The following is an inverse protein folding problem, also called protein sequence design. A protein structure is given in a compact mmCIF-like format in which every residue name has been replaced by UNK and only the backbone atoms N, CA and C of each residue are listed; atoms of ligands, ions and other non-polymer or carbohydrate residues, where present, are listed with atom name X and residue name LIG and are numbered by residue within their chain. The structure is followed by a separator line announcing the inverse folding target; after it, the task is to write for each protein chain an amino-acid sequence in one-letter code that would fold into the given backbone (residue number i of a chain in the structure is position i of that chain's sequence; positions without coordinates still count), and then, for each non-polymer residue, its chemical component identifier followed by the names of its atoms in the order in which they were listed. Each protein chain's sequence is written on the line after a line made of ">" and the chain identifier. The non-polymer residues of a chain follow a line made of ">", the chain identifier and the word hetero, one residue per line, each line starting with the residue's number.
data_IF_441144895463
#
_entry.id   IF_441144895463
#
_cell.length_a   1.000
_cell.length_b   1.000
_cell.length_c   1.000
_cell.angle_alpha   90.00
_cell.angle_beta   90.00
_cell.angle_gamma   90.00
#
_symmetry.space_group_name_H-M   'P 1'
#
loop_
_entity.id
_entity.type
_entity.pdbx_description
1 polymer ?
#
# COMPACT_ATOMS: atom_id res chain seq x y z
N UNK A 1 -59.80 -19.44 57.90
CA UNK A 1 -58.81 -18.25 57.69
C UNK A 1 -57.03 -17.80 57.74
N UNK A 2 -57.11 -17.82 56.13
CA UNK A 2 -55.22 -17.75 56.41
C UNK A 2 -55.19 -16.62 55.48
N UNK A 3 -54.45 -15.76 55.87
CA UNK A 3 -54.18 -14.56 55.35
C UNK A 3 -53.77 -14.20 54.36
N UNK A 4 -54.02 -12.86 53.77
CA UNK A 4 -53.22 -12.41 52.77
C UNK A 4 -51.70 -11.55 52.76
N UNK A 5 -51.23 -11.94 51.73
CA UNK A 5 -50.11 -10.87 50.63
C UNK A 5 -49.27 -10.06 51.28
N UNK A 6 -47.80 -11.17 51.51
CA UNK A 6 -46.76 -10.21 51.17
C UNK A 6 -46.45 -9.91 49.72
N UNK A 7 -46.93 -8.69 49.10
CA UNK A 7 -45.91 -8.63 48.00
C UNK A 7 -44.26 -8.94 47.68
N UNK A 8 -43.65 -9.98 46.92
CA UNK A 8 -42.51 -10.04 46.17
C UNK A 8 -42.87 -8.58 45.67
N UNK A 9 -41.65 -8.11 45.56
CA UNK A 9 -41.25 -6.99 44.46
C UNK A 9 -40.59 -7.97 43.52
N UNK A 10 -41.33 -7.82 41.94
CA UNK A 10 -40.66 -8.06 40.84
C UNK A 10 -39.08 -7.72 40.47
N UNK A 11 -38.15 -7.89 40.53
CA UNK A 11 -37.04 -6.87 40.01
C UNK A 11 -37.05 -6.90 38.62
N UNK A 12 -36.80 -5.72 38.72
CA UNK A 12 -36.97 -5.43 37.08
C UNK A 12 -35.83 -5.46 36.06
N UNK A 13 -36.25 -6.30 35.15
CA UNK A 13 -35.42 -7.01 34.19
C UNK A 13 -34.64 -6.05 33.27
N UNK A 14 -34.88 -4.63 33.25
CA UNK A 14 -33.85 -3.45 32.49
C UNK A 14 -32.69 -3.53 33.09
N UNK A 15 -32.53 -3.86 34.40
CA UNK A 15 -30.72 -3.82 35.21
C UNK A 15 -30.63 -4.97 35.13
N UNK A 16 -30.38 -5.78 34.97
CA UNK A 16 -30.20 -7.23 35.07
C UNK A 16 -29.01 -7.70 33.69
N UNK A 17 -28.03 -7.62 34.33
CA UNK A 17 -26.59 -8.10 33.50
C UNK A 17 -27.03 -9.75 32.55
N UNK A 18 -26.96 -9.84 30.88
CA UNK A 18 -26.89 -10.73 30.21
C UNK A 18 -26.49 -12.05 30.96
N UNK A 19 -25.56 -12.56 32.20
CA UNK A 19 -25.60 -13.45 32.81
C UNK A 19 -26.69 -13.89 33.51
N UNK A 20 -27.19 -13.39 34.28
CA UNK A 20 -28.40 -13.32 35.17
C UNK A 20 -29.66 -13.54 34.99
N UNK A 21 -29.57 -13.20 33.65
CA UNK A 21 -30.55 -13.34 32.74
C UNK A 21 -30.95 -15.22 32.60
N UNK A 22 -29.71 -15.28 32.28
CA UNK A 22 -29.20 -16.42 31.44
C UNK A 22 -29.78 -17.90 32.33
N UNK A 23 -29.25 -17.69 33.68
CA UNK A 23 -29.57 -18.55 34.80
C UNK A 23 -30.84 -18.49 34.75
N UNK A 24 -31.72 -17.27 35.19
CA UNK A 24 -33.37 -17.19 35.12
C UNK A 24 -34.05 -18.57 34.03
N UNK A 25 -33.48 -18.46 33.14
CA UNK A 25 -34.10 -19.23 31.89
C UNK A 25 -33.55 -21.07 32.17
N UNK A 26 -32.99 -21.58 33.38
CA UNK A 26 -32.77 -22.98 33.46
C UNK A 26 -32.29 -23.50 32.15
N UNK A 27 -31.61 -23.22 31.66
CA UNK A 27 -30.44 -23.92 30.54
C UNK A 27 -29.41 -24.54 31.45
N UNK A 28 -29.73 -25.72 31.87
CA UNK A 28 -27.91 -26.66 32.02
C UNK A 28 -27.34 -26.78 30.76
N UNK A 29 -26.26 -26.51 30.44
CA UNK A 29 -25.65 -26.92 29.23
C UNK A 29 -25.02 -28.24 29.43
N UNK A 30 -25.37 -29.08 28.25
CA UNK A 30 -25.33 -30.18 27.89
C UNK A 30 -25.41 -29.68 26.28
N UNK A 31 -23.87 -29.97 25.06
CA UNK A 31 -24.34 -29.38 23.85
C UNK A 31 -24.23 -30.48 23.23
N UNK A 32 -25.59 -30.50 22.12
CA UNK A 32 -25.16 -31.23 21.17
C UNK A 32 -24.82 -30.82 19.84
N UNK A 33 -23.73 -31.29 18.98
CA UNK A 33 -23.32 -30.94 18.01
C UNK A 33 -24.23 -30.98 16.94
N UNK A 34 -25.23 -30.28 16.89
CA UNK A 34 -26.26 -29.86 15.71
C UNK A 34 -26.02 -28.37 15.45
N UNK A 35 -25.56 -27.54 16.42
CA UNK A 35 -25.57 -26.09 15.66
C UNK A 35 -25.03 -25.73 14.89
N UNK A 36 -24.24 -26.35 13.65
CA UNK A 36 -23.39 -25.83 12.65
C UNK A 36 -24.23 -24.86 11.90
N UNK A 37 -25.13 -23.55 11.97
CA UNK A 37 -25.27 -23.11 11.03
C UNK A 37 -24.47 -22.66 10.24
N UNK A 38 -24.21 -23.40 8.51
CA UNK A 38 -23.28 -23.07 7.87
C UNK A 38 -23.76 -22.51 6.92
N UNK A 39 -24.62 -21.17 7.02
CA UNK A 39 -25.13 -20.90 5.90
C UNK A 39 -25.92 -19.48 6.48
N UNK A 40 -26.13 -18.98 7.72
CA UNK A 40 -26.45 -17.88 7.96
C UNK A 40 -25.10 -16.77 7.69
N UNK A 41 -25.76 -15.59 7.22
CA UNK A 41 -24.77 -14.47 6.86
C UNK A 41 -24.72 -13.83 8.23
N UNK A 42 -23.71 -13.15 8.64
CA UNK A 42 -23.50 -12.96 10.01
C UNK A 42 -24.21 -11.04 10.16
N UNK A 43 -24.76 -11.14 11.18
CA UNK A 43 -25.19 -9.91 11.94
C UNK A 43 -24.64 -8.68 10.94
N UNK A 44 -22.90 -8.38 10.82
CA UNK A 44 -22.29 -7.70 9.87
C UNK A 44 -22.33 -7.13 8.88
N UNK A 45 -22.42 -8.82 8.39
CA UNK A 45 -23.11 -9.11 6.42
C UNK A 45 -24.04 -8.59 6.10
N UNK A 46 -24.95 -9.08 7.21
CA UNK A 46 -26.52 -7.94 6.93
C UNK A 46 -26.35 -6.22 6.90
N UNK A 47 -25.96 -5.62 8.17
CA UNK A 47 -25.63 -4.41 7.67
C UNK A 47 -24.78 -3.61 6.78
N UNK A 48 -23.72 -4.82 6.61
CA UNK A 48 -22.70 -4.33 5.52
C UNK A 48 -23.92 -3.76 3.81
N UNK A 49 -24.73 -5.16 3.74
CA UNK A 49 -25.77 -5.49 2.65
C UNK A 49 -26.83 -4.44 2.74
N UNK A 50 -27.13 -3.80 3.87
CA UNK A 50 -27.94 -2.80 3.72
C UNK A 50 -27.68 -1.49 3.62
N UNK A 51 -26.12 -1.67 4.23
CA UNK A 51 -25.66 -0.09 3.77
C UNK A 51 -25.39 -0.06 2.24
N UNK A 52 -25.00 -0.80 1.51
CA UNK A 52 -25.16 -0.61 0.64
C UNK A 52 -26.27 -0.93 -0.65
N UNK A 53 -26.81 -1.67 -0.13
CA UNK A 53 -28.72 -0.97 -0.46
C UNK A 53 -29.19 0.07 -0.44
N UNK A 54 -28.92 0.75 0.37
CA UNK A 54 -29.48 2.48 0.65
C UNK A 54 -28.53 2.94 0.12
N UNK A 55 -28.60 3.64 -1.20
CA UNK A 55 -28.43 4.51 -2.19
C UNK A 55 -29.31 5.74 -2.61
N UNK A 56 -28.96 6.70 -1.97
CA UNK A 56 -29.82 8.28 -2.19
C UNK A 56 -29.36 9.12 -3.67
N UNK A 57 -30.10 9.55 -4.06
CA UNK A 57 -30.16 10.66 -5.43
C UNK A 57 -28.75 11.80 -4.95
N UNK A 58 -27.29 11.72 -5.25
CA UNK A 58 -26.67 12.49 -5.31
C UNK A 58 -27.21 14.15 -5.75
N UNK A 59 -27.43 15.08 -4.68
CA UNK A 59 -27.87 16.07 -5.02
C UNK A 59 -26.68 17.08 -5.91
N UNK A 60 -25.52 16.81 -5.52
CA UNK A 60 -24.40 17.39 -6.20
C UNK A 60 -23.52 16.91 -7.60
N UNK A 61 -23.98 15.75 -7.70
CA UNK A 61 -23.43 14.77 -9.29
C UNK A 61 -23.01 15.85 -10.02
N UNK A 62 -23.46 17.10 -10.58
CA UNK A 62 -23.35 17.91 -11.62
C UNK A 62 -21.57 18.19 -11.13
N UNK A 63 -21.01 17.88 -9.96
CA UNK A 63 -19.46 17.85 -9.50
C UNK A 63 -18.67 16.99 -10.10
N UNK A 64 -19.41 15.84 -9.48
CA UNK A 64 -18.46 14.76 -9.85
C UNK A 64 -18.49 14.18 -11.11
N UNK A 65 -19.43 14.43 -11.98
CA UNK A 65 -19.72 13.71 -13.54
C UNK A 65 -18.38 13.71 -14.03
N UNK A 66 -17.62 14.76 -14.22
CA UNK A 66 -16.66 15.05 -14.63
C UNK A 66 -15.64 13.79 -14.58
N UNK A 67 -15.58 13.98 -13.26
CA UNK A 67 -14.52 12.94 -12.89
C UNK A 67 -15.01 11.50 -13.21
N UNK A 68 -16.21 11.02 -13.64
CA UNK A 68 -16.43 9.80 -13.80
C UNK A 68 -16.51 9.84 -15.35
N UNK A 69 -16.44 10.74 -15.92
CA UNK A 69 -16.12 10.84 -17.83
C UNK A 69 -14.61 10.86 -17.72
N UNK A 70 -13.96 11.43 -17.05
CA UNK A 70 -12.34 11.75 -17.56
C UNK A 70 -11.51 10.01 -17.07
N UNK A 71 -12.58 9.57 -16.05
CA UNK A 71 -12.16 8.22 -15.62
C UNK A 71 -12.74 6.87 -16.37
N UNK A 72 -13.63 7.16 -17.31
CA UNK A 72 -13.63 6.46 -18.50
C UNK A 72 -13.20 6.97 -19.71
N UNK A 73 -12.78 8.04 -20.20
CA UNK A 73 -11.83 8.03 -21.17
C UNK A 73 -11.03 7.67 -20.81
N UNK A 74 -10.17 7.83 -19.66
CA UNK A 74 -8.46 7.25 -19.04
C UNK A 74 -8.15 5.83 -19.04
N UNK A 75 -9.67 4.96 -18.97
CA UNK A 75 -9.59 3.59 -18.72
C UNK A 75 -9.67 3.26 -20.25
N UNK A 76 -10.08 3.87 -20.81
CA UNK A 76 -10.80 3.70 -22.97
C UNK A 76 -9.15 3.82 -23.36
N UNK A 77 -8.33 4.76 -22.65
CA UNK A 77 -6.76 5.53 -23.38
C UNK A 77 -5.88 4.10 -22.79
N UNK A 78 -6.08 3.64 -21.48
CA UNK A 78 -5.74 2.49 -21.02
C UNK A 78 -4.30 3.46 -19.69
N UNK A 79 -4.73 4.71 -19.46
CA UNK A 79 -3.81 6.05 -18.71
C UNK A 79 -4.53 5.25 -17.24
N UNK A 80 -5.61 4.82 -17.19
CA UNK A 80 -5.89 4.13 -16.05
C UNK A 80 -5.96 2.28 -16.47
N UNK A 81 -5.61 1.98 -15.56
CA UNK A 81 -6.00 0.42 -15.46
C UNK A 81 -7.12 -0.27 -14.26
N UNK A 82 -7.78 -1.57 -14.18
CA UNK A 82 -8.61 -1.84 -13.10
C UNK A 82 -7.70 -3.02 -12.83
N UNK A 83 -7.84 -3.03 -11.20
CA UNK A 83 -7.07 -4.67 -11.04
C UNK A 83 -7.89 -4.87 -9.61
N UNK A 84 -8.22 -6.43 -9.69
CA UNK A 84 -8.92 -7.03 -9.19
C UNK A 84 -8.41 -6.25 -7.18
N UNK A 85 -9.79 -6.04 -6.67
CA UNK A 85 -9.17 -5.90 -5.44
C UNK A 85 -9.01 -7.33 -4.40
N UNK A 86 -8.26 -8.37 -4.29
CA UNK A 86 -7.62 -9.42 -3.65
C UNK A 86 -7.52 -8.87 -2.25
N UNK A 87 -7.82 -10.01 -1.46
CA UNK A 87 -7.23 -10.21 -0.10
C UNK A 87 -5.96 -10.45 0.68
N UNK A 88 -4.99 -9.45 0.46
CA UNK A 88 -3.73 -10.06 0.76
C UNK A 88 -3.63 -10.94 2.18
N UNK A 89 -2.75 -12.12 1.94
CA UNK A 89 -2.52 -12.74 2.75
C UNK A 89 -1.51 -12.83 3.68
N UNK A 90 -1.74 -12.07 4.34
CA UNK A 90 -0.59 -11.63 5.68
C UNK A 90 -0.88 -10.12 6.32
N UNK A 91 -0.87 -9.35 5.48
CA UNK A 91 -0.65 -7.73 5.96
C UNK A 91 -1.01 -7.20 5.01
N UNK A 92 -1.18 -5.77 5.49
CA UNK A 92 -2.21 -4.37 4.75
C UNK A 92 -3.49 -4.85 4.01
N UNK A 93 -4.40 -4.33 5.49
CA UNK A 93 -5.80 -3.93 5.17
C UNK A 93 -5.55 -2.48 3.85
N UNK A 94 -5.96 -2.77 2.81
CA UNK A 94 -5.99 -1.88 1.65
C UNK A 94 -6.70 -0.42 2.12
N UNK A 95 -5.84 0.83 2.05
CA UNK A 95 -6.28 1.99 2.90
C UNK A 95 -7.22 2.08 1.50
N UNK A 96 -8.61 2.84 1.92
CA UNK A 96 -9.25 3.65 1.02
C UNK A 96 -9.13 4.86 1.46
N UNK A 97 -8.75 5.35 0.85
CA UNK A 97 -8.43 7.59 1.20
C UNK A 97 -9.98 7.76 0.24
N UNK A 98 -10.36 9.24 0.46
CA UNK A 98 -10.81 10.61 -0.43
C UNK A 98 -10.13 10.49 -1.96
N UNK A 99 -10.62 10.23 -3.13
CA UNK A 99 -10.05 10.35 -4.25
C UNK A 99 -10.18 9.44 -5.09
N UNK A 100 -10.21 8.19 -4.05
CA UNK A 100 -9.88 7.07 -5.28
C UNK A 100 -11.40 6.42 -5.61
N UNK A 101 -11.12 5.86 -6.87
CA UNK A 101 -11.94 5.03 -7.62
C UNK A 101 -11.92 3.50 -7.66
N UNK A 102 -13.18 2.83 -7.41
CA UNK A 102 -13.78 1.89 -7.57
C UNK A 102 -14.87 0.90 -8.69
N UNK A 103 -14.83 -0.28 -8.65
CA UNK A 103 -15.86 -0.82 -9.85
C UNK A 103 -16.57 -1.40 -8.32
N UNK A 104 -17.69 -1.39 -8.01
CA UNK A 104 -18.52 -2.29 -7.65
C UNK A 104 -19.83 -2.54 -7.79
N UNK A 105 -20.42 -3.82 -8.24
CA UNK A 105 -21.52 -4.33 -8.90
C UNK A 105 -21.32 -3.89 -10.22
N UNK A 106 -20.40 -4.11 -10.97
CA UNK A 106 -20.03 -3.08 -12.25
C UNK A 106 -20.18 -1.41 -12.42
N UNK A 107 -20.97 -1.04 -11.21
CA UNK A 107 -20.66 0.35 -11.28
C UNK A 107 -19.56 0.95 -10.90
N UNK A 108 -18.90 2.27 -11.51
CA UNK A 108 -17.76 2.66 -10.93
C UNK A 108 -18.37 3.72 -9.69
N UNK A 109 -17.53 3.73 -8.52
CA UNK A 109 -17.55 3.87 -7.17
C UNK A 109 -16.27 4.97 -6.87
N UNK A 110 -16.61 6.20 -6.14
CA UNK A 110 -15.89 7.46 -6.11
C UNK A 110 -15.93 7.67 -4.41
N UNK A 111 -14.77 7.74 -3.92
CA UNK A 111 -15.12 8.02 -2.30
C UNK A 111 -14.56 9.59 -2.59
N UNK A 112 -15.72 10.49 -2.36
CA UNK A 112 -15.82 11.80 -1.79
C UNK A 112 -15.32 12.45 -1.17
N UNK A 113 -15.42 11.61 0.13
CA UNK A 113 -15.11 11.83 2.28
C UNK A 113 -14.63 10.60 2.70
N UNK A 114 -13.82 10.90 3.66
CA UNK A 114 -13.65 9.97 4.49
C UNK A 114 -13.96 11.11 5.71
N UNK A 115 -14.80 10.55 6.45
CA UNK A 115 -15.27 11.38 8.09
C UNK A 115 -14.20 10.84 8.97
N UNK A 116 -14.29 10.92 10.21
CA UNK A 116 -13.60 11.18 11.20
C UNK A 116 -13.24 9.76 11.53
N UNK A 117 -12.41 8.96 11.85
CA UNK A 117 -11.73 8.04 12.73
C UNK A 117 -12.14 7.34 13.89
N UNK A 118 -12.95 6.18 13.65
CA UNK A 118 -13.84 5.79 14.78
C UNK A 118 -13.24 4.74 15.10
N UNK A 119 -12.89 4.43 16.86
CA UNK A 119 -12.33 3.20 16.94
C UNK A 119 -13.45 2.28 17.30
N UNK A 120 -13.07 0.91 16.09
CA UNK A 120 -14.00 -0.18 16.30
C UNK A 120 -14.00 -1.50 18.14
N UNK A 121 -14.51 -1.16 18.57
CA UNK A 121 -13.86 -2.13 20.04
C UNK A 121 -12.88 -3.77 19.71
N UNK A 122 -12.63 -3.63 18.38
CA UNK A 122 -11.63 -4.18 18.26
C UNK A 122 -10.39 -3.76 17.96
N UNK A 123 -10.19 -2.45 18.54
CA UNK A 123 -8.93 -2.20 17.54
C UNK A 123 -8.52 -1.39 16.84
N UNK A 124 -9.42 -1.85 15.78
CA UNK A 124 -9.50 -1.19 14.32
C UNK A 124 -10.50 0.25 14.12
N UNK A 125 -9.61 0.81 13.19
CA UNK A 125 -9.66 1.69 13.12
C UNK A 125 -11.42 1.97 11.52
N UNK A 126 -12.29 2.08 12.19
CA UNK A 126 -13.44 2.61 10.72
C UNK A 126 -13.26 4.05 10.32
N UNK A 127 -14.31 4.48 9.77
CA UNK A 127 -14.70 5.66 9.05
C UNK A 127 -16.01 5.58 8.24
N UNK A 128 -16.93 6.92 8.49
CA UNK A 128 -17.88 6.80 7.71
C UNK A 128 -17.29 7.34 5.58
N UNK A 129 -17.56 7.06 4.96
CA UNK A 129 -17.21 7.27 3.55
C UNK A 129 -18.70 8.17 3.16
N UNK A 130 -18.51 9.14 2.07
CA UNK A 130 -19.48 9.14 1.26
C UNK A 130 -18.88 8.66 0.27
N UNK A 131 -19.84 7.58 -0.65
CA UNK A 131 -19.48 7.23 -1.90
C UNK A 131 -20.24 7.82 -2.83
N UNK A 132 -19.81 8.17 -4.31
CA UNK A 132 -20.36 8.43 -5.29
C UNK A 132 -20.31 7.57 -6.48
N UNK A 133 -21.61 6.91 -7.19
CA UNK A 133 -21.54 6.36 -7.79
C UNK A 133 -21.79 7.02 -9.36
N UNK A 134 -21.65 6.02 -10.65
CA UNK A 134 -21.60 6.58 -11.72
C UNK A 134 -22.97 6.83 -12.02
N UNK A 135 -23.97 6.26 -11.75
CA UNK A 135 -25.15 6.47 -11.65
C UNK A 135 -26.12 7.31 -11.09
N UNK A 136 -25.39 8.53 -10.85
CA UNK A 136 -26.08 9.43 -10.10
C UNK A 136 -26.44 8.98 -9.02
N UNK A 137 -26.18 8.00 -8.08
CA UNK A 137 -26.46 7.92 -6.86
C UNK A 137 -25.65 7.81 -5.77
N UNK A 138 -25.15 7.85 -4.29
CA UNK A 138 -24.07 8.07 -3.18
C UNK A 138 -24.60 7.26 -1.76
N UNK A 139 -24.27 6.88 -1.46
CA UNK A 139 -24.22 6.17 -0.04
C UNK A 139 -23.17 6.39 0.39
N UNK A 140 -23.99 6.46 2.05
CA UNK A 140 -23.00 6.65 3.09
C UNK A 140 -22.43 5.34 4.06
N UNK A 141 -21.66 4.65 3.76
CA UNK A 141 -20.88 3.22 3.87
C UNK A 141 -19.62 3.34 4.79
N UNK A 142 -19.82 2.63 5.78
CA UNK A 142 -18.73 2.75 6.50
C UNK A 142 -17.73 1.69 5.69
N UNK A 143 -16.32 2.47 5.68
CA UNK A 143 -14.85 1.66 5.14
C UNK A 143 -15.16 0.33 5.22
N UNK A 144 -14.92 -0.23 6.43
CA UNK A 144 -14.61 -1.64 6.75
C UNK A 144 -16.01 -2.33 5.34
N UNK A 145 -17.45 -1.75 5.49
CA UNK A 145 -18.37 -2.27 4.58
C UNK A 145 -18.07 -2.48 3.14
N UNK A 146 -17.38 -1.42 2.55
CA UNK A 146 -17.25 -1.42 1.23
C UNK A 146 -15.54 -2.02 0.86
N UNK A 147 -14.83 -2.21 1.63
CA UNK A 147 -14.00 -3.14 2.11
C UNK A 147 -14.37 -4.69 1.82
N UNK A 148 -14.97 -4.82 2.54
CA UNK A 148 -16.35 -6.16 2.86
C UNK A 148 -16.99 -6.42 0.90
N UNK A 149 -17.58 -5.28 0.59
CA UNK A 149 -17.84 -5.26 -0.54
C UNK A 149 -17.14 -5.34 -1.64
N UNK A 150 -15.97 -5.24 -1.77
CA UNK A 150 -15.01 -5.18 -3.15
C UNK A 150 -14.27 -6.36 -3.30
N UNK A 151 -13.99 -7.07 -1.77
CA UNK A 151 -13.76 -8.20 -1.57
C UNK A 151 -14.54 -9.61 -1.97
N UNK A 152 -16.06 -9.56 -1.61
CA UNK A 152 -16.79 -10.49 -1.80
C UNK A 152 -17.88 -10.34 -3.70
N UNK A 153 -17.53 -9.35 -4.17
CA UNK A 153 -17.67 -8.88 -5.71
C UNK A 153 -16.69 -9.87 -6.55
N UNK A 154 -17.19 -10.62 -7.57
CA UNK A 154 -16.33 -11.26 -8.21
C UNK A 154 -15.65 -9.97 -9.55
N UNK A 155 -16.49 -8.66 -9.96
CA UNK A 155 -16.18 -7.84 -10.29
C UNK A 155 -15.32 -6.50 -9.56
N UNK A 156 -15.32 -6.80 -8.13
CA UNK A 156 -14.77 -6.08 -7.03
C UNK A 156 -13.10 -5.38 -7.99
N UNK A 157 -12.74 -4.40 -8.25
CA UNK A 157 -12.04 -3.16 -8.74
C UNK A 157 -11.37 -2.33 -8.13
N UNK A 158 -10.48 -1.81 -8.18
CA UNK A 158 -9.55 -1.03 -8.30
C UNK A 158 -8.90 -0.46 -9.19
N UNK A 159 -9.88 1.23 -9.32
CA UNK A 159 -9.48 1.73 -10.46
C UNK A 159 -8.16 2.40 -9.85
N UNK A 160 -7.03 2.71 -10.71
CA UNK A 160 -5.47 3.34 -10.29
C UNK A 160 -5.86 4.75 -10.79
N UNK A 161 -5.23 5.46 -10.04
CA UNK A 161 -4.70 7.17 -9.98
C UNK A 161 -4.38 7.16 -11.22
N UNK A 162 -4.78 8.79 -11.95
CA UNK A 162 -4.00 8.90 -13.42
C UNK A 162 -2.67 9.33 -12.86
N UNK A 163 -1.67 8.63 -12.58
CA UNK A 163 -0.59 9.24 -12.55
C UNK A 163 0.15 9.51 -14.53
N UNK A 164 0.37 10.64 -14.31
CA UNK A 164 0.86 10.99 -15.26
C UNK A 164 2.19 10.43 -16.32
N UNK A 165 1.47 8.99 -16.83
CA UNK A 165 2.39 7.97 -17.01
C UNK A 165 3.07 7.72 -16.12
N UNK A 166 3.24 6.69 -15.85
CA UNK A 166 4.05 5.39 -14.88
C UNK A 166 5.46 5.54 -15.65
N UNK A 167 6.03 6.30 -16.19
CA UNK A 167 7.27 5.84 -17.01
C UNK A 167 6.89 4.98 -18.01
N UNK A 168 6.29 4.56 -18.51
CA UNK A 168 5.82 3.48 -19.55
C UNK A 168 4.51 3.66 -20.16
N UNK A 169 4.90 3.90 -21.57
CA UNK A 169 3.44 3.09 -22.50
C UNK A 169 4.49 1.76 -22.86
N UNK A 170 3.56 1.40 -22.88
CA UNK A 170 3.43 -0.32 -23.65
C UNK A 170 4.91 -1.01 -23.00
N UNK A 171 3.99 -1.93 -22.18
CA UNK A 171 4.18 -3.56 -22.29
C UNK A 171 3.85 -4.04 -21.03
N UNK A 172 2.30 -4.50 -20.70
CA UNK A 172 2.41 -5.27 -19.28
C UNK A 172 1.98 -6.59 -19.26
N UNK A 173 3.16 -7.39 -18.85
CA UNK A 173 3.20 -8.51 -18.84
C UNK A 173 2.03 -9.03 -17.36
N UNK A 174 1.07 -9.89 -17.69
CA UNK A 174 -0.09 -10.03 -16.32
C UNK A 174 0.01 -10.64 -14.96
N UNK A 175 1.26 -10.10 -14.59
CA UNK A 175 1.35 -10.17 -13.20
C UNK A 175 2.38 -9.80 -11.72
N UNK A 176 2.36 -8.61 -12.32
CA UNK A 176 3.74 -7.59 -11.49
C UNK A 176 2.49 -7.12 -10.10
N UNK A 177 2.46 -7.91 -9.04
CA UNK A 177 2.30 -7.91 -7.60
C UNK A 177 3.73 -7.74 -7.00
N UNK A 178 5.28 -7.14 -8.21
CA UNK A 178 5.99 -7.05 -7.36
C UNK A 178 5.91 -5.54 -6.49
N UNK A 179 5.90 -5.86 -5.08
CA UNK A 179 6.62 -5.20 -3.86
C UNK A 179 8.11 -5.02 -3.72
N UNK A 180 8.65 -4.15 -3.80
CA UNK A 180 10.30 -4.05 -3.79
C UNK A 180 10.52 -2.78 -2.74
N UNK A 181 11.91 -3.30 -2.22
CA UNK A 181 12.68 -2.94 -0.88
C UNK A 181 13.86 -1.80 -1.89
N UNK A 182 13.75 -0.62 -2.28
CA UNK A 182 15.51 -0.30 -2.40
C UNK A 182 15.84 -0.55 -0.81
N UNK A 183 17.29 -0.29 -1.12
CA UNK A 183 18.36 -0.98 -0.02
C UNK A 183 19.58 0.05 -0.37
N UNK A 184 19.97 0.54 0.26
CA UNK A 184 21.51 1.40 0.60
C UNK A 184 22.37 0.98 1.89
N UNK A 185 23.22 0.45 0.94
CA UNK A 185 24.74 0.11 1.69
C UNK A 185 25.68 0.76 2.02
N UNK A 186 26.84 0.82 3.07
CA UNK A 186 27.81 1.44 3.18
C UNK A 186 28.90 0.01 3.00
N UNK A 187 30.04 0.29 2.05
CA UNK A 187 30.74 -0.83 2.21
C UNK A 187 31.54 -0.47 3.33
N UNK A 188 31.97 -2.13 3.80
CA UNK A 188 33.56 -2.12 4.85
C UNK A 188 34.77 -2.59 4.53
N UNK A 189 35.00 -2.59 3.13
CA UNK A 189 36.54 -2.55 2.11
C UNK A 189 36.76 -1.78 2.78
N UNK A 190 38.48 -2.06 2.76
CA UNK A 190 39.33 -1.49 3.37
C UNK A 190 40.15 -0.46 1.65
N UNK A 191 39.45 -0.74 0.77
CA UNK A 191 40.29 -0.06 -0.35
C UNK A 191 40.14 1.21 -0.39
N UNK A 192 41.30 1.89 -0.94
CA UNK A 192 41.37 3.56 -0.42
C UNK A 192 40.71 4.36 -0.34
N UNK A 193 39.97 4.36 -2.12
CA UNK A 193 38.92 5.12 -2.52
C UNK A 193 37.22 5.10 -1.96
N UNK A 194 37.06 4.11 -1.47
CA UNK A 194 35.65 3.27 -0.09
C UNK A 194 36.02 3.91 1.23
N UNK A 195 37.15 3.62 1.69
CA UNK A 195 37.84 3.97 3.09
C UNK A 195 37.62 5.42 3.26
N UNK A 196 38.48 6.13 2.13
CA UNK A 196 38.67 7.72 2.24
C UNK A 196 36.68 8.65 2.47
N UNK A 197 35.95 7.39 1.25
CA UNK A 197 34.90 8.05 0.73
C UNK A 197 33.37 7.52 1.41
N UNK A 198 33.56 6.84 2.65
CA UNK A 198 32.96 6.24 3.18
C UNK A 198 31.06 6.54 3.14
N UNK A 199 31.42 7.79 3.85
CA UNK A 199 30.02 8.70 3.99
C UNK A 199 29.33 8.78 2.14
N UNK A 200 29.66 8.63 1.47
CA UNK A 200 28.85 9.47 0.44
C UNK A 200 29.08 8.10 -0.69
N UNK A 201 30.34 7.25 -0.70
CA UNK A 201 30.05 5.93 -1.31
C UNK A 201 28.86 4.88 -0.95
N UNK A 202 27.94 4.76 -1.51
CA UNK A 202 26.67 4.18 -1.43
C UNK A 202 26.56 3.05 -2.05
N UNK A 203 26.09 2.16 -2.04
CA UNK A 203 25.30 0.58 -3.10
C UNK A 203 23.98 0.92 -3.04
N UNK A 204 23.54 0.78 -4.08
CA UNK A 204 21.75 0.97 -3.53
C UNK A 204 21.44 0.10 -4.99
N UNK A 205 20.40 -0.32 -4.33
CA UNK A 205 19.98 -1.88 -5.08
C UNK A 205 18.49 -2.04 -4.52
N UNK A 206 17.99 -2.84 -5.39
CA UNK A 206 16.64 -3.17 -5.18
C UNK A 206 16.39 -5.06 -4.95
N UNK A 207 14.88 -5.25 -3.81
CA UNK A 207 15.01 -6.58 -3.28
C UNK A 207 13.32 -7.20 -3.46
N UNK A 208 12.99 -8.04 -3.70
CA UNK A 208 11.40 -8.54 -3.03
C UNK A 208 11.46 -8.59 -1.60
N UNK A 209 12.80 -9.88 -1.51
CA UNK A 209 13.01 -10.26 -0.02
C UNK A 209 13.49 -9.56 0.94
N UNK A 210 13.92 -10.18 2.24
CA UNK A 210 14.67 -9.33 3.47
C UNK A 210 16.18 -8.84 2.93
N UNK A 211 16.48 -7.50 3.43
CA UNK A 211 17.60 -7.20 2.71
C UNK A 211 18.54 -7.73 3.38
N UNK A 212 18.74 -8.57 4.31
CA UNK A 212 19.64 -9.11 4.97
C UNK A 212 19.67 -10.59 4.61
N UNK A 213 18.96 -11.08 4.26
CA UNK A 213 19.11 -12.27 2.79
C UNK A 213 19.95 -12.04 2.11
N UNK A 214 19.61 -10.92 1.37
CA UNK A 214 20.34 -10.38 -0.30
C UNK A 214 21.82 -10.24 0.08
N UNK A 215 22.43 -9.52 1.53
CA UNK A 215 23.62 -9.26 1.59
C UNK A 215 24.27 -10.23 2.80
N UNK A 216 23.85 -11.00 2.98
CA UNK A 216 24.38 -12.20 4.03
C UNK A 216 25.63 -12.72 3.34
N UNK A 217 26.30 -12.71 2.24
CA UNK A 217 27.57 -13.07 1.81
C UNK A 217 27.84 -12.27 0.65
N UNK A 218 27.78 -10.97 1.42
CA UNK A 218 28.25 -9.69 0.76
C UNK A 218 29.88 -9.41 0.59
N UNK A 219 30.83 -9.91 1.69
CA UNK A 219 32.03 -10.69 1.53
C UNK A 219 33.17 -11.15 0.89
N UNK A 220 31.96 -12.28 0.49
CA UNK A 220 32.05 -13.20 -0.99
C UNK A 220 32.18 -12.88 -1.92
N UNK A 221 31.37 -12.04 -2.16
CA UNK A 221 30.64 -11.06 -3.71
C UNK A 221 31.48 -10.05 -4.03
N UNK A 222 31.67 -9.97 -4.93
CA UNK A 222 32.59 -8.78 -6.32
C UNK A 222 31.89 -8.18 -6.06
N UNK A 223 30.28 -8.08 -6.58
CA UNK A 223 29.18 -7.23 -6.54
C UNK A 223 29.26 -5.83 -5.04
N UNK A 224 29.67 -6.40 -3.92
CA UNK A 224 29.85 -5.99 -2.86
C UNK A 224 31.26 -5.93 -2.40
N UNK A 225 32.03 -5.58 -3.38
CA UNK A 225 33.74 -5.09 -2.88
C UNK A 225 34.40 -6.50 -2.38
N UNK A 226 34.03 -7.46 -2.03
CA UNK A 226 34.41 -8.28 -1.41
C UNK A 226 34.38 -7.60 0.12
N UNK A 227 33.65 -7.43 0.66
CA UNK A 227 33.70 -6.73 1.87
C UNK A 227 32.70 -7.03 2.61
N UNK A 228 32.12 -6.95 4.09
CA UNK A 228 31.01 -6.42 4.86
C UNK A 228 30.59 -5.28 4.26
N UNK A 229 29.02 -5.25 4.38
CA UNK A 229 28.30 -3.96 4.36
C UNK A 229 27.79 -3.95 5.54
N UNK A 230 26.90 -2.95 5.56
CA UNK A 230 26.29 -1.88 6.61
C UNK A 230 25.12 -1.32 5.60
N UNK A 231 23.44 -1.88 6.39
CA UNK A 231 22.63 -1.12 5.75
C UNK A 231 22.44 0.00 6.02
N UNK A 232 22.40 1.43 5.77
CA UNK A 232 22.31 2.70 5.91
C UNK A 232 20.89 3.12 5.68
N UNK A 233 20.52 2.78 4.67
CA UNK A 233 18.50 2.95 4.38
C UNK A 233 17.93 1.96 3.78
N UNK A 234 16.21 1.89 4.06
CA UNK A 234 15.64 0.90 3.21
C UNK A 234 14.75 2.23 3.25
N UNK A 235 14.16 1.43 1.78
CA UNK A 235 12.17 2.08 1.67
C UNK A 235 11.32 1.24 0.49
N UNK A 236 10.55 0.77 1.49
CA UNK A 236 9.62 -0.07 0.75
C UNK A 236 9.04 0.77 0.13
N UNK A 237 8.71 0.06 -1.31
CA UNK A 237 7.73 0.27 -2.22
C UNK A 237 7.07 -0.41 -2.43
N UNK A 238 5.39 -0.14 -2.81
CA UNK A 238 4.71 -1.18 -3.38
C UNK A 238 3.75 -0.63 -5.02
N UNK A 239 3.54 -1.70 -5.63
CA UNK A 239 3.03 -1.56 -7.20
C UNK A 239 4.05 -0.88 -7.66
N UNK A 240 5.26 -1.66 -7.85
CA UNK A 240 6.15 -0.88 -8.78
C UNK A 240 7.08 -2.50 -9.34
N UNK A 241 7.29 -1.93 -10.71
CA UNK A 241 8.04 -3.12 -11.46
C UNK A 241 9.20 -2.47 -11.07
N UNK A 242 10.55 -4.32 -10.64
CA UNK A 242 11.44 -3.85 -9.94
C UNK A 242 12.70 -3.73 -10.96
N UNK A 243 12.48 -4.55 -12.37
CA UNK A 243 13.73 -3.97 -13.13
C UNK A 243 13.28 -2.56 -13.54
N UNK A 244 12.30 -1.96 -13.86
CA UNK A 244 12.13 -0.55 -14.13
C UNK A 244 12.50 0.45 -13.20
N UNK A 245 12.28 0.41 -11.74
CA UNK A 245 13.07 0.61 -11.11
C UNK A 245 14.21 1.18 -10.96
N UNK A 246 14.96 -0.19 -10.68
CA UNK A 246 16.75 -0.72 -11.05
C UNK A 246 16.89 0.01 -11.67
N UNK A 247 16.64 0.34 -13.19
CA UNK A 247 17.16 0.39 -14.25
C UNK A 247 16.89 2.44 -14.29
N UNK A 248 15.92 2.37 -13.66
CA UNK A 248 15.58 4.41 -13.20
C UNK A 248 16.83 4.76 -12.15
N UNK A 249 17.12 3.79 -10.97
CA UNK A 249 17.75 4.53 -9.61
C UNK A 249 19.13 4.43 -11.00
N UNK A 250 19.48 3.13 -11.27
CA UNK A 250 21.04 3.41 -12.18
C UNK A 250 21.42 4.65 -13.19
N UNK A 251 19.82 5.30 -14.01
CA UNK A 251 20.08 5.90 -14.59
C UNK A 251 20.41 7.60 -14.15
N UNK A 252 19.79 7.66 -13.30
CA UNK A 252 19.76 9.01 -12.13
C UNK A 252 21.03 9.19 -11.72
N UNK A 253 21.62 8.02 -10.99
CA UNK A 253 22.95 8.01 -10.44
C UNK A 253 24.38 7.84 -11.40
N UNK A 254 23.61 7.23 -12.34
CA UNK A 254 24.86 7.11 -13.83
C UNK A 254 25.84 8.10 -13.80
N UNK A 255 25.72 9.48 -13.55
CA UNK A 255 27.17 10.85 -13.73
C UNK A 255 27.84 10.05 -12.38
N UNK A 256 27.26 9.66 -11.14
CA UNK A 256 28.01 9.75 -9.73
C UNK A 256 28.63 8.03 -9.90
N UNK A 257 28.62 7.54 -10.50
CA UNK A 257 29.04 5.98 -10.37
C UNK A 257 30.53 5.92 -10.20
N UNK A 258 30.65 4.82 -9.46
CA UNK A 258 32.19 4.79 -8.86
C UNK A 258 32.80 3.80 -9.76
N UNK A 259 33.85 4.14 -10.34
CA UNK A 259 34.79 3.41 -11.34
C UNK A 259 35.67 2.67 -10.63
N UNK A 260 35.69 1.28 -9.81
CA UNK A 260 36.18 0.70 -9.44
C UNK A 260 36.34 -0.61 -10.14
N UNK A 261 37.66 -1.19 -10.07
CA UNK A 261 38.09 -2.15 -10.58
C UNK A 261 38.90 -3.21 -9.42
N UNK A 262 38.18 -4.46 -9.18
CA UNK A 262 38.99 -5.41 -8.54
C UNK A 262 39.09 -6.75 -9.10
N UNK A 263 39.87 -7.23 -8.14
CA UNK A 263 40.02 -9.11 -8.56
C UNK A 263 38.73 -10.01 -7.35
N UNK A 264 38.41 -10.73 -8.80
CA UNK A 264 37.45 -11.95 -7.87
C UNK A 264 38.49 -12.62 -7.13
N UNK A 265 37.74 -14.01 -6.90
CA UNK A 265 38.76 -14.49 -5.58
C UNK A 265 39.31 -15.31 -7.09
N UNK A 266 39.25 -15.46 -8.20
CA UNK A 266 40.01 -16.31 -9.32
C UNK A 266 40.57 -15.29 -9.89
N UNK A 267 40.98 -13.72 -9.44
CA UNK A 267 41.79 -13.21 -10.33
C UNK A 267 41.28 -12.37 -11.27
N UNK A 268 40.22 -12.69 -11.48
CA UNK A 268 39.38 -11.67 -12.86
C UNK A 268 39.31 -10.45 -12.23
N UNK A 269 39.45 -9.45 -13.30
CA UNK A 269 38.90 -8.17 -13.23
C UNK A 269 37.71 -7.61 -13.24
N UNK A 270 36.38 -7.32 -11.93
CA UNK A 270 35.41 -7.38 -11.90
C UNK A 270 34.94 -5.12 -11.83
N UNK A 271 33.99 -5.23 -12.61
CA UNK A 271 33.76 -3.59 -12.21
C UNK A 271 32.14 -3.77 -11.62
N UNK A 272 32.24 -3.69 -10.41
CA UNK A 272 30.73 -3.50 -9.76
C UNK A 272 29.87 -2.21 -10.27
N UNK A 273 28.71 -2.53 -10.67
CA UNK A 273 27.81 -1.10 -11.45
C UNK A 273 27.15 -0.81 -10.58
N UNK A 274 26.85 -0.89 -9.36
CA UNK A 274 25.69 -0.48 -8.53
C UNK A 274 26.48 0.72 -7.43
N UNK A 275 27.47 0.70 -7.22
CA UNK A 275 28.17 2.00 -6.17
C UNK A 275 28.51 3.40 -6.73
N UNK A 276 27.69 3.93 -6.06
CA UNK A 276 27.52 5.65 -6.73
C UNK A 276 28.08 6.20 -5.50
N UNK A 277 29.22 7.57 -5.74
CA UNK A 277 29.41 8.81 -5.27
C UNK A 277 28.10 9.49 -4.54
N UNK A 278 27.37 9.32 -3.78
CA UNK A 278 26.38 9.93 -3.52
C UNK A 278 25.55 10.21 -2.35
N UNK A 279 25.08 11.66 -1.63
CA UNK A 279 24.97 11.84 -0.46
C UNK A 279 23.34 10.95 0.56
N UNK A 280 23.22 10.83 1.28
CA UNK A 280 22.49 9.83 1.70
C UNK A 280 21.00 10.45 1.27
N UNK A 281 21.10 12.05 1.52
CA UNK A 281 20.29 12.73 1.29
C UNK A 281 19.68 12.82 -0.12
N UNK A 282 20.35 12.86 -0.26
CA UNK A 282 20.01 12.90 -1.97
C UNK A 282 19.15 11.51 -2.56
N UNK A 283 19.57 10.56 -2.40
CA UNK A 283 19.20 9.40 -2.32
C UNK A 283 17.46 9.32 -1.54
N UNK A 284 17.38 10.20 -0.53
CA UNK A 284 16.15 10.43 0.16
C UNK A 284 14.82 11.04 -1.00
N UNK A 285 15.58 12.18 -1.27
CA UNK A 285 15.33 13.00 -2.57
C UNK A 285 14.59 12.31 -3.64
N UNK A 286 15.59 11.52 -3.83
CA UNK A 286 15.40 10.26 -5.53
C UNK A 286 14.07 9.41 -4.62
N UNK A 287 14.28 8.99 -4.12
CA UNK A 287 13.22 7.97 -3.64
C UNK A 287 11.43 8.92 -3.35
N UNK A 288 11.99 9.73 -3.16
CA UNK A 288 10.71 10.61 -2.84
C UNK A 288 9.80 11.38 -4.13
N UNK A 289 10.79 11.38 -4.75
CA UNK A 289 10.89 11.70 -6.27
C UNK A 289 10.11 10.63 -7.11
N UNK A 290 10.39 9.25 -6.94
CA UNK A 290 9.95 8.32 -7.43
C UNK A 290 8.38 8.00 -6.99
N UNK A 291 8.39 8.44 -6.01
CA UNK A 291 7.23 7.78 -4.99
C UNK A 291 5.85 9.06 -5.74
N UNK A 292 6.19 10.02 -6.03
CA UNK A 292 4.89 11.35 -6.47
C UNK A 292 5.27 11.40 -7.87
N UNK A 293 6.27 10.22 -8.57
CA UNK A 293 6.39 10.16 -9.95
C UNK A 293 6.92 11.24 -10.66
N UNK A 294 7.66 12.54 -10.02
CA UNK A 294 8.49 13.41 -10.61
C UNK A 294 9.70 13.74 -11.00
N UNK A 295 10.54 12.28 -10.67
CA UNK A 295 11.64 11.64 -10.90
C UNK A 295 12.25 11.97 -12.45
N UNK A 296 11.26 12.12 -13.39
CA UNK A 296 11.55 11.75 -14.66
C UNK A 296 12.08 13.55 -15.52
N UNK A 297 11.48 14.41 -14.90
CA UNK A 297 11.78 15.73 -14.73
C UNK A 297 12.97 16.52 -13.95
N UNK A 298 14.02 15.65 -13.21
CA UNK A 298 14.96 15.78 -12.48
C UNK A 298 16.48 14.67 -13.20
N UNK A 299 17.58 15.78 -13.07
CA UNK A 299 18.66 15.21 -12.76
C UNK A 299 19.55 14.89 -11.91
N UNK A 300 20.75 13.66 -11.74
CA UNK A 300 21.52 14.34 -10.78
C UNK A 300 22.83 14.63 -10.83
N UNK A 301 23.15 16.19 -10.15
CA UNK A 301 24.18 16.91 -10.11
C UNK A 301 25.24 16.20 -9.37
N UNK A 302 26.35 15.59 -9.57
CA UNK A 302 27.31 15.15 -8.85
C UNK A 302 28.43 16.16 -8.76
N UNK A 303 28.68 17.23 -9.22
CA UNK A 303 29.86 18.56 -8.69
C UNK A 303 28.87 19.09 -7.33
N UNK A 304 27.13 19.40 -7.52
CA UNK A 304 26.46 20.32 -6.21
C UNK A 304 25.94 19.23 -5.63
N UNK A 305 25.86 17.97 -5.45
CA UNK A 305 25.15 16.93 -4.59
C UNK A 305 24.06 17.01 -4.67
N UNK A 306 23.40 17.65 -5.89
CA UNK A 306 21.63 17.47 -5.68
C UNK A 306 20.58 17.51 -7.10
N UNK A 307 19.52 17.03 -6.83
CA UNK A 307 18.83 17.59 -8.22
C UNK A 307 18.54 18.65 -9.19
N UNK A 308 18.57 18.23 -10.24
CA UNK A 308 18.33 19.64 -11.05
C UNK A 308 17.28 19.15 -11.85
N UNK A 309 16.30 19.81 -11.98
CA UNK A 309 15.37 20.13 -13.17
C UNK A 309 15.98 19.90 -14.42
N UNK A 310 15.25 18.96 -15.44
CA UNK A 310 15.73 18.21 -16.73
C UNK A 310 15.62 19.47 -17.56
N UNK A 311 16.54 20.35 -17.93
CA UNK A 311 16.41 21.81 -18.64
C UNK A 311 17.24 22.73 -18.14
N UNK A 312 17.42 22.97 -16.78
CA UNK A 312 18.85 23.64 -16.52
C UNK A 312 20.17 23.44 -16.54
N UNK A 313 20.58 23.06 -18.17
CA UNK A 313 21.47 23.65 -18.53
C UNK A 313 21.76 24.59 -18.37
N UNK A 314 21.76 25.42 -17.71
CA UNK A 314 22.41 27.02 -17.38
C UNK A 314 23.48 27.32 -17.09
N UNK A 315 24.46 27.64 -17.73
CA UNK A 315 25.60 27.74 -17.57
C UNK A 315 26.35 28.05 -15.98
N UNK A 316 27.14 27.45 -15.24
CA UNK A 316 28.62 27.79 -14.74
C UNK A 316 29.28 26.70 -14.11
#
# INVERSE_FOLDING_TARGET
>A
MLGDEIAAAQPDIDEMDDDALLAELGIEAEAPEITTLKHVRSTAEKRAAEDIANRERCEDFEKFKPLFDQVQADLKSGVRTTRKFVKDAGFLKAEITAGQFFILGGQTAYVAEVGEPIKAPNGETDARLRVIYSNGTESNLLLRSLQRALYKDEAGRRITEPSAGPLFAEDTDEDDTASGTIYVLRSKSNHALVAENRDIVHKIGVTSGSVEKRIANAKLDATFLLADVEIVATYELFNINRAKLENLIHRVFEPAKLEIKIKDRFGNPVVPREWFLVPLFVVDEVVERIKDGSISNYTYNPQGARLSLRGDHAAD
#
